data_IF_684577951988
#
_entry.id   IF_684577951988
#
_cell.length_a   1.000
_cell.length_b   1.000
_cell.length_c   1.000
_cell.angle_alpha   90.00
_cell.angle_beta   90.00
_cell.angle_gamma   90.00
#
_symmetry.space_group_name_H-M   'P 1'
#
loop_
_entity.id
_entity.type
_entity.pdbx_description
1 polymer ?
#
# COMPACT_ATOMS: atom_id res chain seq x y z
N UNK A 1 5.03 -20.15 14.39
CA UNK A 1 6.01 -19.00 13.65
C UNK A 1 4.86 -18.35 12.94
N UNK A 2 4.64 -17.66 13.52
CA UNK A 2 3.27 -16.53 13.64
C UNK A 2 4.04 -15.18 13.71
N UNK A 3 4.33 -14.49 12.60
CA UNK A 3 4.36 -13.16 12.84
C UNK A 3 4.74 -12.60 11.12
N UNK A 4 3.44 -13.00 10.56
CA UNK A 4 3.57 -12.18 9.15
C UNK A 4 3.11 -10.77 8.87
N UNK A 5 2.15 -10.82 9.54
CA UNK A 5 1.79 -9.30 9.12
C UNK A 5 1.95 -8.01 9.64
N UNK A 6 2.95 -8.38 10.62
CA UNK A 6 3.70 -7.05 11.48
C UNK A 6 4.96 -6.71 10.97
N UNK A 7 5.69 -7.75 10.46
CA UNK A 7 7.15 -7.66 10.35
C UNK A 7 7.72 -6.52 9.26
N UNK A 8 6.61 -5.86 8.28
CA UNK A 8 6.92 -5.09 7.74
C UNK A 8 6.29 -3.48 7.56
N UNK A 9 5.88 -3.31 8.98
CA UNK A 9 5.10 -1.79 9.41
C UNK A 9 6.09 -0.92 9.61
N UNK A 10 7.16 -1.37 10.18
CA UNK A 10 8.55 -0.86 10.94
C UNK A 10 9.08 -0.16 9.74
N UNK A 11 9.60 -0.94 8.66
CA UNK A 11 10.32 -0.67 7.33
C UNK A 11 9.55 0.11 6.39
N UNK A 12 8.66 0.00 6.37
CA UNK A 12 7.15 1.02 5.72
C UNK A 12 7.38 2.44 5.75
N UNK A 13 7.26 2.13 7.52
CA UNK A 13 7.19 3.53 7.99
C UNK A 13 8.55 4.16 8.26
N UNK A 14 10.06 3.63 8.54
CA UNK A 14 11.30 4.07 8.42
C UNK A 14 11.09 4.53 6.91
N UNK A 15 11.10 4.06 5.82
CA UNK A 15 11.44 4.27 4.34
C UNK A 15 10.57 5.60 4.00
N UNK A 16 9.48 5.10 4.04
CA UNK A 16 8.36 6.96 4.22
C UNK A 16 8.08 7.65 4.83
N UNK A 17 8.76 7.45 5.92
CA UNK A 17 8.92 8.64 7.10
C UNK A 17 10.19 9.38 6.81
N UNK A 18 11.09 8.58 6.60
CA UNK A 18 12.62 9.24 5.91
C UNK A 18 12.34 10.22 4.80
N UNK A 19 11.63 10.02 3.80
CA UNK A 19 11.13 10.67 3.04
C UNK A 19 9.59 11.52 2.87
N UNK A 20 9.39 12.56 3.62
CA UNK A 20 8.12 12.81 3.61
C UNK A 20 7.98 14.05 1.89
N UNK A 21 6.81 13.46 1.63
CA UNK A 21 6.02 14.00 0.07
C UNK A 21 6.98 13.18 -1.01
N UNK A 22 7.90 12.12 -0.74
CA UNK A 22 8.17 11.54 -2.24
C UNK A 22 7.14 10.13 -2.30
N UNK A 23 6.52 10.27 -3.52
CA UNK A 23 6.19 9.35 -4.45
C UNK A 23 6.59 7.92 -4.38
N UNK A 24 6.00 6.59 -3.88
CA UNK A 24 6.08 5.36 -3.62
C UNK A 24 5.46 4.55 -4.38
N UNK A 25 5.80 3.46 -5.30
CA UNK A 25 5.02 3.03 -5.81
C UNK A 25 5.00 1.77 -5.27
N UNK A 26 4.08 0.89 -4.54
CA UNK A 26 4.08 -0.78 -4.22
C UNK A 26 5.07 -1.47 -4.47
N UNK A 27 5.50 -1.71 -5.96
CA UNK A 27 6.34 -2.60 -6.44
C UNK A 27 8.07 -1.90 -5.74
N UNK A 28 8.15 -0.74 -5.64
CA UNK A 28 9.56 -0.19 -5.04
C UNK A 28 9.57 -0.09 -3.79
N UNK A 29 8.39 -0.38 -2.98
CA UNK A 29 8.59 -0.73 -1.61
C UNK A 29 8.48 -1.93 -0.91
N UNK A 30 7.90 -3.09 -2.03
CA UNK A 30 8.42 -4.65 -1.69
C UNK A 30 9.44 -4.65 -2.38
N UNK A 31 9.95 -3.80 -3.12
CA UNK A 31 11.76 -4.28 -3.17
C UNK A 31 12.45 -4.11 -2.35
N UNK A 32 12.45 -2.58 -1.64
CA UNK A 32 12.87 -2.42 -0.46
C UNK A 32 13.02 -3.18 0.33
N UNK A 33 11.90 -3.53 1.17
CA UNK A 33 11.25 -4.34 1.90
C UNK A 33 11.83 -5.82 2.07
N UNK A 34 11.98 -6.11 0.63
CA UNK A 34 12.11 -7.85 0.73
C UNK A 34 13.30 -8.30 -0.76
N UNK A 35 14.32 -7.20 -0.98
CA UNK A 35 15.11 -7.67 -1.79
C UNK A 35 15.05 -9.40 -2.86
N UNK A 36 15.21 -9.65 -1.74
CA UNK A 36 15.56 -11.67 -2.62
C UNK A 36 14.68 -12.39 -2.52
N UNK A 37 13.22 -11.46 -2.09
CA UNK A 37 12.11 -12.67 -2.35
C UNK A 37 11.45 -13.16 -3.32
N UNK A 38 11.17 -14.32 -3.42
CA UNK A 38 10.70 -15.24 -4.80
C UNK A 38 9.46 -14.58 -5.14
N UNK A 39 8.71 -14.53 -6.30
CA UNK A 39 7.69 -13.99 -6.96
C UNK A 39 6.42 -14.68 -5.86
N UNK A 40 6.56 -16.02 -5.19
CA UNK A 40 5.07 -16.33 -4.55
C UNK A 40 5.18 -16.12 -3.40
N UNK A 41 6.89 -15.69 -2.81
CA UNK A 41 6.44 -14.44 -1.35
C UNK A 41 6.62 -13.54 -1.71
N UNK A 42 6.94 -12.56 -2.59
CA UNK A 42 6.43 -11.04 -3.08
C UNK A 42 4.54 -11.08 -3.47
N UNK A 43 3.93 -11.88 -3.31
CA UNK A 43 2.28 -11.84 -2.96
C UNK A 43 1.95 -11.40 -2.15
N UNK A 44 2.66 -12.53 -1.13
CA UNK A 44 2.22 -12.59 0.27
C UNK A 44 2.78 -11.44 1.13
N UNK A 45 3.88 -10.77 0.93
CA UNK A 45 4.30 -9.29 1.06
C UNK A 45 3.71 -8.19 0.48
N UNK A 46 3.42 -8.63 -0.59
CA UNK A 46 2.32 -6.90 -0.96
C UNK A 46 1.10 -6.99 -0.49
N UNK A 47 0.43 -8.28 -0.01
CA UNK A 47 -0.96 -8.19 0.47
C UNK A 47 -0.73 -7.70 2.24
N UNK A 48 0.62 -8.05 2.80
CA UNK A 48 0.62 -7.45 3.88
C UNK A 48 1.16 -6.29 4.49
N UNK A 49 1.91 -5.40 3.05
CA UNK A 49 1.95 -3.94 2.62
C UNK A 49 0.54 -3.19 2.48
N UNK A 50 0.32 -3.97 1.96
CA UNK A 50 -1.07 -3.13 1.83
C UNK A 50 -2.02 -2.95 2.22
N UNK A 51 -1.83 -3.76 3.65
CA UNK A 51 -2.38 -3.61 5.12
C UNK A 51 -1.94 -2.07 5.77
N UNK A 52 -0.82 -2.28 6.10
CA UNK A 52 0.03 -1.58 6.52
C UNK A 52 -0.74 0.03 5.88
N UNK A 53 -0.51 0.11 4.40
CA UNK A 53 -0.78 1.12 3.68
C UNK A 53 -1.78 1.56 4.20
N UNK A 54 -3.13 1.03 4.07
CA UNK A 54 -4.59 1.05 4.44
C UNK A 54 -4.77 1.85 5.96
N UNK A 55 -3.76 1.20 6.83
CA UNK A 55 -3.97 1.46 8.36
C UNK A 55 -3.21 2.84 8.19
N UNK A 56 -2.36 3.08 7.61
CA UNK A 56 -1.61 4.49 7.73
C UNK A 56 -2.39 5.23 6.90
N UNK A 57 -2.94 4.88 6.15
CA UNK A 57 -4.38 5.85 5.33
C UNK A 57 -5.33 6.24 6.53
N UNK A 58 -6.22 5.09 6.79
CA UNK A 58 -7.28 5.52 7.84
C UNK A 58 -6.57 6.31 8.88
N UNK A 59 -5.64 6.30 9.58
CA UNK A 59 -5.01 6.76 10.91
C UNK A 59 -4.59 8.82 10.15
N UNK A 60 -4.51 8.74 8.81
CA UNK A 60 -4.66 9.92 7.82
C UNK A 60 -2.86 10.34 7.95
N UNK A 61 -1.92 9.29 8.10
CA UNK A 61 -0.60 9.58 8.37
C UNK A 61 0.27 9.84 6.26
N UNK A 62 -0.62 8.96 5.83
CA UNK A 62 0.05 8.77 4.74
C UNK A 62 -0.99 8.97 3.56
N UNK A 63 -1.01 9.40 2.39
CA UNK A 63 -1.73 9.42 0.91
C UNK A 63 -1.61 8.74 -0.29
N UNK A 64 -2.51 8.43 -0.81
CA UNK A 64 -2.92 7.86 -2.02
C UNK A 64 -3.16 8.08 -2.84
N UNK A 65 -2.88 8.06 -4.49
CA UNK A 65 -3.39 7.75 -5.59
C UNK A 65 -4.05 7.52 -5.97
N UNK A 66 -4.83 5.99 -5.32
CA UNK A 66 -5.43 5.01 -5.54
C UNK A 66 -6.78 5.10 -6.27
N UNK A 67 -7.24 6.47 -5.86
CA UNK A 67 -8.79 7.10 -6.37
C UNK A 67 -8.44 7.56 -7.52
N UNK A 68 -7.36 8.05 -7.82
CA UNK A 68 -7.80 8.55 -9.09
C UNK A 68 -6.92 7.35 -10.42
N UNK A 69 -6.46 6.21 -9.90
CA UNK A 69 -5.96 5.47 -10.84
C UNK A 69 -7.37 4.71 -11.22
N UNK A 70 -7.70 4.33 -12.38
CA UNK A 70 -8.53 4.04 -12.93
C UNK A 70 -8.14 2.47 -13.57
N UNK A 71 -8.31 1.51 -13.26
CA UNK A 71 -7.63 0.22 -13.57
C UNK A 71 -6.86 -0.13 -14.08
N UNK A 72 -5.52 -0.40 -13.62
CA UNK A 72 -4.42 -0.99 -14.08
C UNK A 72 -3.15 -0.16 -13.92
N UNK A 73 -3.43 0.74 -13.44
CA UNK A 73 -2.40 2.05 -13.22
C UNK A 73 -1.76 1.74 -12.07
N UNK A 74 -0.57 1.92 -11.73
CA UNK A 74 0.17 2.13 -10.09
C UNK A 74 0.17 3.18 -9.62
N UNK A 75 -0.97 2.72 -8.52
CA UNK A 75 -1.33 3.20 -7.05
C UNK A 75 0.55 3.85 -6.41
N UNK A 76 0.28 5.21 -6.35
CA UNK A 76 1.61 5.70 -5.89
C UNK A 76 0.99 6.21 -3.93
N UNK A 77 1.99 6.30 -3.47
CA UNK A 77 1.90 6.55 -2.19
C UNK A 77 2.89 7.53 -1.34
N UNK A 78 2.26 8.24 -0.94
CA UNK A 78 3.46 9.03 0.28
C UNK A 78 2.85 9.64 1.20
N UNK A 79 4.12 9.73 2.26
CA UNK A 79 3.92 10.45 3.60
C UNK A 79 3.57 11.81 3.65
N UNK A 80 2.59 11.94 4.27
CA UNK A 80 2.06 13.48 4.41
C UNK A 80 2.98 14.47 5.12
N UNK A 81 3.68 15.41 4.44
CA UNK A 81 4.77 16.81 4.80
C UNK A 81 3.42 17.37 5.69
N UNK A 82 4.05 18.10 7.24
CA UNK A 82 3.18 19.21 7.86
C UNK A 82 2.56 20.38 7.04
N UNK A 83 3.31 21.00 6.06
CA UNK A 83 3.02 22.05 5.29
C UNK A 83 2.04 21.15 3.90
N UNK A 84 1.44 20.25 3.56
CA UNK A 84 0.69 19.58 2.53
C UNK A 84 -0.67 19.94 2.62
N UNK A 85 -1.53 20.74 3.01
CA UNK A 85 -2.35 20.87 2.93
C UNK A 85 -3.40 20.37 1.92
N UNK A 86 -3.73 19.36 1.75
CA UNK A 86 -4.93 18.59 0.58
C UNK A 86 -4.54 17.26 0.28
N UNK A 87 -4.52 16.44 1.21
CA UNK A 87 -4.75 15.07 1.12
C UNK A 87 -6.32 14.68 2.02
N UNK A 88 -7.38 14.88 1.06
CA UNK A 88 -8.58 14.62 1.19
C UNK A 88 -8.66 13.06 1.55
N UNK A 89 -8.78 12.75 2.57
CA UNK A 89 -9.42 11.67 3.32
C UNK A 89 -10.09 11.24 2.33
N UNK A 90 -9.75 9.65 1.64
CA UNK A 90 -10.45 9.07 0.43
C UNK A 90 -12.11 8.56 0.96
N UNK A 91 -13.32 9.47 0.66
CA UNK A 91 -14.34 8.65 0.86
C UNK A 91 -14.47 8.06 -0.31
N UNK A 92 -14.70 6.37 0.11
CA UNK A 92 -14.49 5.07 -0.78
C UNK A 92 -16.35 5.37 -1.69
N UNK A 93 -15.50 5.00 -2.81
CA UNK A 93 -16.77 4.27 -4.00
C UNK A 93 -16.71 3.23 -3.77
N UNK A 94 -17.35 2.29 -2.91
CA UNK A 94 -17.53 0.97 -2.66
C UNK A 94 -18.39 0.66 -4.13
N UNK A 95 -17.07 -0.19 -4.45
CA UNK A 95 -17.49 -1.78 -5.66
C UNK A 95 -16.06 -2.66 -5.69
N UNK A 96 -16.33 -3.15 -5.20
CA UNK A 96 -15.63 -4.67 -5.40
C UNK A 96 -16.61 -5.46 -6.13
N UNK A 97 -16.36 -5.04 -7.37
CA UNK A 97 -16.99 -6.10 -8.61
C UNK A 97 -16.53 -7.65 -7.97
N UNK A 98 -17.20 -7.85 -7.28
CA UNK A 98 -17.48 -9.57 -7.06
C UNK A 98 -17.79 -10.10 -8.73
N UNK A 99 -16.16 -10.32 -8.87
CA UNK A 99 -16.72 -11.27 -10.30
C UNK A 99 -17.08 -12.49 -9.70
N UNK A 100 -17.95 -12.55 -9.92
CA UNK A 100 -17.89 -14.48 -9.48
C UNK A 100 -17.31 -15.15 -10.71
N UNK A 101 -16.31 -15.57 -10.93
CA UNK A 101 -15.50 -16.42 -11.53
C UNK A 101 -15.81 -18.05 -11.10
N UNK A 102 -17.07 -18.30 -11.84
CA UNK A 102 -16.69 -19.75 -11.37
C UNK A 102 -15.89 -20.86 -11.21
N UNK A 103 -15.40 -21.30 -10.14
CA UNK A 103 -15.18 -22.33 -9.77
C UNK A 103 -15.67 -23.72 -10.43
N UNK A 104 -15.62 -23.82 -11.81
CA UNK A 104 -16.46 -25.30 -12.27
C UNK A 104 -15.19 -26.41 -11.51
N UNK A 105 -16.30 -26.97 -10.94
CA UNK A 105 -16.15 -28.88 -10.69
C UNK A 105 -16.42 -29.68 -11.40
#
# INVERSE_FOLDING_TARGET
MEEGAVKYANEVINLMGAHPGRRFKVRHIVGYVAPNSTPKQRASIRVGIQRVLYALETNGQICSSRAQTVNGGDAEYWWKTATSSSCRPQQKPQQYRQHNCAYRF
#
